data_IF_616002666125
#
_entry.id   IF_616002666125
#
_cell.length_a   1.000
_cell.length_b   1.000
_cell.length_c   1.000
_cell.angle_alpha   90.00
_cell.angle_beta   90.00
_cell.angle_gamma   90.00
#
_symmetry.space_group_name_H-M   'P 1'
#
loop_
_entity.id
_entity.type
_entity.pdbx_description
1 polymer ?
#
# COMPACT_ATOMS: atom_id res chain seq x y z
N UNK A 1 -13.02 -27.76 -25.85
CA UNK A 1 -12.67 -26.36 -25.84
C UNK A 1 -13.52 -25.74 -26.48
N UNK A 2 -13.66 -24.86 -25.23
CA UNK A 2 -15.21 -23.41 -25.98
C UNK A 2 -14.23 -22.46 -25.47
N UNK A 3 -14.23 -22.11 -27.28
CA UNK A 3 -14.14 -20.78 -27.33
C UNK A 3 -14.82 -19.46 -26.15
N UNK A 4 -13.92 -19.21 -24.56
CA UNK A 4 -14.42 -18.65 -23.66
C UNK A 4 -14.65 -17.36 -24.59
N UNK A 5 -15.60 -16.60 -24.14
CA UNK A 5 -15.51 -15.15 -25.04
C UNK A 5 -15.09 -14.10 -23.90
N UNK A 6 -14.24 -13.37 -24.61
CA UNK A 6 -13.34 -12.11 -23.95
C UNK A 6 -13.79 -11.61 -22.94
N UNK A 7 -15.38 -11.70 -22.97
CA UNK A 7 -15.47 -10.65 -21.86
C UNK A 7 -15.50 -11.78 -20.25
N UNK A 8 -15.68 -12.72 -20.32
CA UNK A 8 -14.98 -13.94 -18.82
C UNK A 8 -14.09 -14.04 -18.72
N UNK A 9 -13.27 -13.63 -19.20
CA UNK A 9 -11.25 -13.59 -19.04
C UNK A 9 -11.34 -12.02 -18.46
N UNK A 10 -11.84 -11.10 -18.74
CA UNK A 10 -11.57 -10.18 -18.35
C UNK A 10 -12.74 -9.75 -16.92
N UNK A 11 -13.76 -10.53 -16.60
CA UNK A 11 -14.49 -10.35 -15.61
C UNK A 11 -13.85 -11.08 -14.64
N UNK A 12 -13.23 -11.89 -15.04
CA UNK A 12 -11.94 -12.58 -13.69
C UNK A 12 -10.66 -11.77 -13.11
N UNK A 13 -10.45 -10.96 -14.50
CA UNK A 13 -9.05 -10.30 -14.15
C UNK A 13 -9.75 -8.89 -13.48
N UNK A 14 -10.70 -8.64 -13.57
CA UNK A 14 -11.38 -7.43 -12.71
C UNK A 14 -11.70 -7.92 -11.33
N UNK A 15 -12.31 -9.05 -10.47
CA UNK A 15 -11.86 -9.67 -9.67
C UNK A 15 -10.40 -9.46 -8.43
N UNK A 16 -9.71 -9.84 -9.62
CA UNK A 16 -8.38 -9.67 -8.88
C UNK A 16 -7.75 -8.06 -9.25
N UNK A 17 -8.10 -7.57 -9.28
CA UNK A 17 -7.93 -6.55 -9.18
C UNK A 17 -8.64 -5.89 -8.33
N UNK A 18 -10.01 -5.50 -7.99
CA UNK A 18 -10.87 -5.10 -6.78
C UNK A 18 -10.52 -5.76 -5.82
N UNK A 19 -10.05 -7.20 -5.58
CA UNK A 19 -9.70 -7.51 -4.68
C UNK A 19 -7.89 -7.17 -4.15
N UNK A 20 -7.50 -6.67 -5.11
CA UNK A 20 -6.01 -6.03 -4.70
C UNK A 20 -6.05 -4.58 -4.15
N UNK A 21 -6.67 -3.94 -5.06
CA UNK A 21 -7.25 -2.55 -4.93
C UNK A 21 -7.94 -2.06 -3.12
N UNK A 22 -8.68 -3.32 -2.56
CA UNK A 22 -9.12 -2.89 -1.56
C UNK A 22 -8.44 -3.36 0.06
N UNK A 23 -8.28 -4.95 -0.45
CA UNK A 23 -8.03 -5.46 0.49
C UNK A 23 -5.79 -6.03 0.39
N UNK A 24 -5.48 -5.61 -0.84
CA UNK A 24 -3.69 -5.66 -1.09
C UNK A 24 -3.46 -7.36 -0.69
N UNK A 25 -4.41 -8.44 -0.43
CA UNK A 25 -4.26 -9.90 -0.42
C UNK A 25 -5.63 -10.75 -0.66
N UNK A 26 -5.42 -11.90 -1.18
CA UNK A 26 -6.52 -12.41 -1.39
C UNK A 26 -7.04 -12.83 -3.01
N UNK A 27 -6.17 -11.98 -3.54
CA UNK A 27 -6.53 -12.23 -5.14
C UNK A 27 -6.86 -13.29 -5.91
N UNK A 28 -5.52 -14.44 -5.37
CA UNK A 28 -5.68 -15.58 -5.90
C UNK A 28 -6.84 -16.53 -5.40
N UNK A 29 -7.46 -15.94 -4.16
CA UNK A 29 -8.50 -16.95 -3.95
C UNK A 29 -9.91 -16.56 -4.02
N UNK A 30 -9.79 -15.36 -4.19
CA UNK A 30 -11.21 -15.10 -4.79
C UNK A 30 -11.48 -15.44 -6.35
N UNK A 31 -10.24 -15.24 -7.46
CA UNK A 31 -10.24 -15.86 -8.24
C UNK A 31 -10.62 -17.28 -8.14
N UNK A 32 -10.14 -18.32 -7.29
CA UNK A 32 -9.93 -19.49 -6.98
C UNK A 32 -11.85 -20.42 -7.02
N UNK A 33 -12.17 -19.35 -6.04
CA UNK A 33 -13.36 -19.52 -5.65
C UNK A 33 -14.86 -19.20 -6.72
N UNK A 34 -14.30 -18.52 -7.49
CA UNK A 34 -15.38 -17.84 -8.25
C UNK A 34 -15.29 -19.02 -9.55
N UNK A 35 -14.29 -19.23 -9.58
CA UNK A 35 -13.88 -20.80 -10.51
C UNK A 35 -14.55 -22.18 -10.05
N UNK A 36 -14.48 -22.13 -8.94
CA UNK A 36 -14.92 -23.58 -8.35
C UNK A 36 -16.64 -23.18 -8.05
N UNK A 37 -17.00 -22.17 -7.86
CA UNK A 37 -18.25 -21.63 -7.79
C UNK A 37 -19.14 -21.66 -9.54
N UNK A 38 -18.03 -21.11 -10.27
CA UNK A 38 -18.90 -21.83 -11.82
C UNK A 38 -19.00 -23.34 -12.30
N UNK A 39 -18.46 -24.04 -11.88
CA UNK A 39 -17.96 -25.48 -12.26
C UNK A 39 -19.24 -26.33 -11.41
N UNK A 40 -19.42 -25.44 -9.69
CA UNK A 40 -20.55 -25.94 -9.54
C UNK A 40 -21.59 -25.80 -10.19
N UNK A 41 -21.87 -24.34 -10.26
CA UNK A 41 -23.06 -24.09 -10.48
C UNK A 41 -23.19 -25.06 -12.31
N UNK A 42 -22.42 -25.28 -13.30
CA UNK A 42 -22.45 -26.53 -14.41
C UNK A 42 -23.39 -27.26 -13.67
N UNK A 43 -21.98 -28.50 -12.91
CA UNK A 43 -22.85 -29.59 -12.04
C UNK A 43 -24.77 -29.47 -11.41
N UNK A 44 -24.77 -28.26 -11.22
CA UNK A 44 -26.89 -27.90 -10.70
C UNK A 44 -27.22 -27.76 -12.30
N UNK A 45 -26.99 -27.01 -13.22
CA UNK A 45 -27.84 -26.98 -14.62
C UNK A 45 -27.69 -28.10 -14.97
N UNK A 46 -26.88 -29.47 -14.70
CA UNK A 46 -26.51 -30.48 -15.53
C UNK A 46 -27.96 -31.59 -14.34
N UNK A 47 -28.13 -30.84 -13.30
CA UNK A 47 -29.46 -32.03 -12.53
C UNK A 47 -30.62 -31.08 -12.65
N UNK A 48 -30.56 -30.21 -13.82
CA UNK A 48 -32.37 -29.33 -13.75
C UNK A 48 -32.22 -28.64 -12.63
N UNK A 49 -31.03 -27.75 -12.03
CA UNK A 49 -31.73 -27.08 -11.47
C UNK A 49 -31.84 -25.34 -12.65
N UNK A 50 -32.50 -24.53 -12.38
CA UNK A 50 -32.65 -23.31 -12.87
C UNK A 50 -31.58 -22.07 -12.23
N UNK A 51 -30.88 -21.55 -13.28
CA UNK A 51 -29.80 -20.95 -13.16
C UNK A 51 -30.07 -19.94 -12.21
N UNK A 52 -31.50 -19.35 -12.17
CA UNK A 52 -31.82 -17.93 -11.55
C UNK A 52 -32.31 -18.46 -10.19
N UNK A 53 -32.50 -19.91 -9.73
CA UNK A 53 -32.29 -20.39 -8.70
C UNK A 53 -30.63 -20.76 -7.62
N UNK A 54 -29.53 -20.82 -8.68
CA UNK A 54 -28.53 -21.18 -8.28
C UNK A 54 -28.07 -19.46 -7.75
N UNK A 55 -27.82 -18.61 -8.62
CA UNK A 55 -28.03 -17.09 -8.24
C UNK A 55 -28.56 -16.54 -6.86
N UNK A 56 -29.86 -16.90 -7.04
CA UNK A 56 -30.39 -16.72 -5.70
C UNK A 56 -29.32 -17.56 -4.35
N UNK A 57 -29.51 -19.19 -4.49
CA UNK A 57 -28.59 -19.69 -3.61
C UNK A 57 -27.46 -19.16 -3.57
N UNK A 58 -26.64 -19.08 -4.19
CA UNK A 58 -25.17 -18.05 -3.94
C UNK A 58 -25.33 -16.73 -3.51
N UNK A 59 -26.62 -15.90 -3.79
CA UNK A 59 -26.33 -14.44 -2.44
C UNK A 59 -27.13 -14.98 -1.14
N UNK A 60 -27.64 -16.06 -1.33
CA UNK A 60 -28.16 -16.14 0.38
C UNK A 60 -26.91 -16.93 0.65
N UNK A 61 -25.98 -17.58 0.47
CA UNK A 61 -24.73 -18.36 1.07
C UNK A 61 -23.95 -16.93 0.93
N UNK A 62 -23.46 -16.06 -0.09
CA UNK A 62 -22.55 -14.70 0.35
C UNK A 62 -22.86 -13.98 1.78
N UNK A 63 -24.26 -13.69 1.59
CA UNK A 63 -24.84 -12.54 2.64
C UNK A 63 -24.62 -13.40 4.11
N UNK A 64 -24.85 -14.88 4.12
CA UNK A 64 -24.90 -15.53 5.48
C UNK A 64 -23.51 -15.88 5.97
N UNK A 65 -22.15 -16.00 4.88
CA UNK A 65 -21.21 -15.91 5.31
C UNK A 65 -20.42 -15.06 5.70
N UNK A 66 -20.78 -13.63 4.82
CA UNK A 66 -20.59 -12.29 5.45
C UNK A 66 -20.92 -12.10 6.95
N UNK A 67 -21.75 -12.56 7.46
CA UNK A 67 -22.68 -12.53 8.72
C UNK A 67 -21.63 -13.04 9.19
N UNK A 68 -21.50 -14.29 9.12
CA UNK A 68 -20.92 -15.43 10.03
C UNK A 68 -19.21 -15.04 10.14
N UNK A 69 -18.53 -14.28 9.14
CA UNK A 69 -17.15 -14.03 9.42
C UNK A 69 -16.99 -13.33 10.62
N UNK A 70 -18.05 -12.34 11.42
CA UNK A 70 -17.92 -11.74 12.07
C UNK A 70 -18.04 -12.13 13.74
N UNK A 71 -18.38 -13.46 13.53
CA UNK A 71 -18.66 -14.58 14.77
C UNK A 71 -17.20 -15.11 15.00
N UNK A 72 -16.20 -15.70 13.58
CA UNK A 72 -15.07 -16.05 13.87
C UNK A 72 -13.90 -15.44 14.09
N UNK A 73 -13.74 -13.70 13.82
CA UNK A 73 -13.09 -12.68 14.40
C UNK A 73 -12.89 -12.33 15.63
N UNK A 74 -11.35 -12.46 15.89
CA UNK A 74 -10.30 -12.27 17.35
C UNK A 74 -10.29 -10.35 16.61
N UNK A 75 -10.01 -9.68 18.38
CA UNK A 75 -9.72 -8.02 18.03
C UNK A 75 -8.36 -8.31 18.12
N UNK A 76 -7.73 -7.45 17.55
CA UNK A 76 -6.53 -6.99 16.84
C UNK A 76 -5.65 -6.23 17.56
N UNK A 77 -4.32 -6.69 18.18
CA UNK A 77 -3.31 -6.18 18.87
C UNK A 77 -1.91 -5.90 18.13
N UNK A 78 -0.92 -4.58 18.23
CA UNK A 78 0.03 -4.91 17.60
C UNK A 78 0.93 -6.12 17.28
N UNK A 79 0.83 -6.93 18.45
CA UNK A 79 1.81 -8.27 17.92
C UNK A 79 0.82 -9.37 16.92
N UNK A 80 -0.87 -9.05 16.69
CA UNK A 80 -1.01 -9.56 15.89
C UNK A 80 -0.99 -8.87 14.33
N UNK A 81 -1.04 -7.71 14.11
CA UNK A 81 -0.50 -6.53 13.18
C UNK A 81 0.50 -7.13 12.73
N UNK A 82 1.77 -8.01 13.71
CA UNK A 82 3.62 -8.14 13.47
C UNK A 82 2.69 -9.67 12.28
N UNK A 83 2.11 -10.30 12.84
CA UNK A 83 2.00 -11.95 12.57
C UNK A 83 1.14 -11.70 10.84
N UNK A 84 0.13 -10.79 11.21
CA UNK A 84 -0.59 -10.67 9.95
C UNK A 84 0.47 -10.33 8.79
N UNK A 85 1.31 -9.12 8.77
CA UNK A 85 2.67 -8.90 8.12
C UNK A 85 3.25 -9.83 7.67
N UNK A 86 3.83 -10.82 8.48
CA UNK A 86 4.37 -12.35 8.50
C UNK A 86 4.18 -12.94 7.15
N UNK A 87 2.59 -12.98 7.32
CA UNK A 87 1.38 -13.93 6.48
C UNK A 87 1.67 -13.65 5.71
N UNK A 88 1.84 -11.86 5.18
CA UNK A 88 1.25 -11.36 4.14
C UNK A 88 2.75 -11.40 3.26
N UNK A 89 3.95 -11.25 3.65
CA UNK A 89 5.69 -12.03 2.87
C UNK A 89 5.62 -13.29 3.52
N UNK A 90 4.98 -14.06 3.61
CA UNK A 90 4.87 -15.80 3.15
C UNK A 90 4.82 -16.21 1.83
N UNK A 91 5.77 -16.69 1.35
CA UNK A 91 5.71 -17.52 -0.05
C UNK A 91 6.45 -16.14 -1.25
N UNK A 92 6.88 -15.16 -0.49
CA UNK A 92 7.64 -14.16 -1.32
C UNK A 92 9.05 -13.70 -0.99
N UNK A 93 9.75 -13.85 -1.95
CA UNK A 93 11.22 -13.47 -1.72
C UNK A 93 11.99 -13.17 -0.56
N UNK A 94 10.95 -12.97 -0.14
CA UNK A 94 11.87 -11.85 1.59
C UNK A 94 11.84 -13.25 2.53
N UNK A 95 11.89 -14.47 2.10
CA UNK A 95 11.83 -15.21 3.68
C UNK A 95 12.72 -15.15 4.96
N UNK A 96 13.68 -14.90 4.36
CA UNK A 96 15.17 -14.48 5.22
C UNK A 96 15.50 -13.30 6.09
N UNK A 97 14.38 -12.63 5.22
CA UNK A 97 14.58 -10.82 6.27
C UNK A 97 12.81 -10.34 6.66
N UNK A 98 11.73 -11.83 6.75
CA UNK A 98 10.20 -11.45 6.48
C UNK A 98 10.48 -10.82 8.23
N UNK A 99 10.93 -11.59 8.76
CA UNK A 99 10.35 -10.59 10.31
C UNK A 99 11.01 -9.24 10.61
N UNK A 100 12.05 -8.99 9.88
CA UNK A 100 12.47 -7.85 9.76
C UNK A 100 11.57 -6.48 9.07
N UNK A 101 11.04 -7.01 7.98
CA UNK A 101 10.27 -6.58 7.03
C UNK A 101 8.98 -6.22 7.55
N UNK A 102 8.46 -7.28 8.36
CA UNK A 102 7.25 -7.23 8.97
C UNK A 102 7.33 -6.44 10.54
N UNK A 103 8.07 -5.85 11.00
CA UNK A 103 8.46 -4.73 12.16
C UNK A 103 8.03 -3.52 11.38
N UNK A 104 9.21 -3.27 10.67
CA UNK A 104 8.98 -1.84 9.71
C UNK A 104 7.97 -0.93 8.96
N UNK A 105 6.88 -2.68 8.29
CA UNK A 105 5.44 -2.02 7.84
C UNK A 105 4.71 -1.94 9.00
N UNK A 106 4.97 -2.49 10.51
CA UNK A 106 4.01 -1.92 11.46
C UNK A 106 4.04 -1.17 12.25
N UNK A 107 5.15 -0.49 12.17
CA UNK A 107 5.96 0.56 12.42
C UNK A 107 5.41 1.95 11.68
N UNK A 108 5.68 1.54 10.48
CA UNK A 108 5.16 2.40 8.97
C UNK A 108 3.53 2.94 9.48
N UNK A 109 2.87 1.68 9.21
CA UNK A 109 1.67 1.74 9.26
C UNK A 109 0.91 2.73 10.73
N UNK A 110 1.45 2.16 11.80
CA UNK A 110 1.08 2.79 13.14
C UNK A 110 2.04 4.03 13.36
N UNK A 111 2.77 4.67 12.52
CA UNK A 111 3.03 5.92 12.34
C UNK A 111 2.57 6.64 11.73
N UNK A 112 1.52 6.70 10.88
CA UNK A 112 0.87 7.44 9.94
C UNK A 112 -0.96 7.14 10.29
N UNK A 113 -1.56 6.50 11.34
CA UNK A 113 -2.78 5.60 11.24
C UNK A 113 -3.13 6.95 12.67
N UNK A 114 -4.38 7.13 11.63
CA UNK A 114 -5.15 8.56 12.68
C UNK A 114 -6.87 7.20 13.55
N UNK A 115 -6.72 7.83 14.82
CA UNK A 115 -8.01 7.68 15.32
C UNK A 115 -9.11 8.73 15.35
N UNK A 116 -10.31 8.52 15.13
CA UNK A 116 -11.42 9.40 14.94
C UNK A 116 -12.24 8.97 15.77
N UNK A 117 -13.79 9.58 15.59
CA UNK A 117 -14.65 9.48 16.07
C UNK A 117 -15.52 7.83 15.45
N UNK A 118 -15.32 7.68 14.29
CA UNK A 118 -15.71 6.52 13.45
C UNK A 118 -14.76 5.31 13.32
N UNK A 119 -13.85 5.32 14.09
CA UNK A 119 -12.40 4.29 14.31
C UNK A 119 -11.03 4.43 13.43
N UNK A 120 -10.27 3.79 13.61
CA UNK A 120 -9.01 3.67 12.74
C UNK A 120 -9.04 3.73 11.31
N UNK A 121 -8.04 5.19 10.58
CA UNK A 121 -8.54 4.99 9.54
C UNK A 121 -6.34 5.17 9.12
N UNK A 122 -5.98 4.76 7.88
CA UNK A 122 -4.85 4.88 7.45
C UNK A 122 -4.76 4.90 6.30
N UNK A 123 -4.06 6.40 6.02
CA UNK A 123 -4.05 6.69 4.59
C UNK A 123 -2.64 6.03 4.07
N UNK A 124 -2.24 5.41 3.24
CA UNK A 124 -1.30 4.53 2.27
C UNK A 124 -0.47 5.71 1.51
N UNK A 125 -1.30 6.58 1.56
CA UNK A 125 -0.61 7.94 0.53
C UNK A 125 0.55 8.69 1.51
N UNK A 126 0.40 8.67 3.29
CA UNK A 126 1.08 9.22 4.31
C UNK A 126 2.52 8.20 4.68
N UNK A 127 2.80 6.85 3.71
CA UNK A 127 4.16 6.19 3.82
C UNK A 127 4.71 6.06 2.21
N UNK A 128 5.97 7.14 2.41
CA UNK A 128 6.77 7.31 1.32
C UNK A 128 7.78 6.25 1.08
N UNK A 129 7.12 5.58 0.05
CA UNK A 129 8.61 4.29 -0.55
C UNK A 129 9.30 4.84 -1.48
N UNK A 130 10.76 5.06 -1.16
CA UNK A 130 11.85 4.84 -1.66
C UNK A 130 12.72 3.81 -1.46
N UNK A 131 13.34 3.41 -3.34
CA UNK A 131 13.98 2.02 -3.05
C UNK A 131 15.52 2.87 -3.78
N UNK A 132 16.49 2.01 -2.98
CA UNK A 132 17.73 2.47 -3.85
C UNK A 132 18.66 0.77 -3.77
N UNK A 133 19.45 0.06 -4.98
CA UNK A 133 20.01 -0.29 -4.84
C UNK A 133 21.34 -0.44 -3.91
N UNK A 134 22.26 -1.17 -3.77
CA UNK A 134 23.42 -1.59 -2.38
C UNK A 134 23.01 -1.54 -1.41
N UNK A 135 23.60 -2.08 -0.52
CA UNK A 135 23.49 -3.11 0.53
C UNK A 135 22.98 -3.97 0.89
N UNK A 136 22.27 -4.54 1.75
CA UNK A 136 21.19 -5.69 2.54
C UNK A 136 19.75 -5.29 2.21
N UNK A 137 18.96 -5.95 1.89
CA UNK A 137 17.45 -5.54 2.62
C UNK A 137 17.75 -5.18 4.24
N UNK A 138 18.06 -5.88 5.18
CA UNK A 138 18.48 -5.20 6.90
C UNK A 138 19.18 -3.66 6.50
N UNK A 139 19.77 -3.48 5.56
CA UNK A 139 20.29 -1.87 5.70
C UNK A 139 18.86 -1.22 5.06
N UNK A 140 17.65 -1.84 5.44
CA UNK A 140 16.17 -0.42 4.91
C UNK A 140 16.10 -0.15 6.04
N UNK A 141 15.24 1.22 5.80
CA UNK A 141 15.27 1.84 7.26
C UNK A 141 13.74 2.79 6.99
N UNK A 142 13.58 3.21 8.54
CA UNK A 142 12.17 3.76 8.65
C UNK A 142 12.97 4.86 9.24
N UNK A 143 12.15 6.05 8.18
CA UNK A 143 12.60 7.43 8.97
C UNK A 143 10.94 8.38 9.58
N UNK A 144 11.26 8.76 10.67
CA UNK A 144 10.46 9.53 11.00
C UNK A 144 10.09 10.98 10.21
N UNK A 145 9.89 11.28 9.33
CA UNK A 145 9.81 12.10 8.41
C UNK A 145 9.83 11.68 6.54
N UNK A 146 10.62 12.85 5.80
CA UNK A 146 10.52 12.54 4.37
C UNK A 146 11.88 12.12 3.47
N UNK A 147 12.34 11.34 3.08
CA UNK A 147 13.39 11.53 2.15
C UNK A 147 13.17 11.48 0.53
N UNK A 148 13.91 12.29 0.15
CA UNK A 148 13.93 12.66 -0.85
C UNK A 148 15.14 12.31 -2.15
N UNK A 149 14.61 11.40 -2.81
CA UNK A 149 15.87 11.35 -4.12
C UNK A 149 16.16 12.32 -5.18
N UNK A 150 16.88 13.82 -4.14
CA UNK A 150 17.33 14.69 -4.65
C UNK A 150 18.68 15.33 -4.07
N UNK A 151 19.72 15.82 -4.41
CA UNK A 151 20.72 16.37 -3.82
C UNK A 151 20.89 18.19 -3.74
N UNK A 152 21.35 18.34 -2.80
CA UNK A 152 21.43 19.72 -2.50
C UNK A 152 22.06 20.38 -4.36
N UNK A 153 21.90 21.61 -4.37
CA UNK A 153 21.76 22.33 -5.68
C UNK A 153 22.97 22.84 -6.08
N UNK A 154 24.17 23.21 -5.17
CA UNK A 154 25.16 23.96 -4.93
C UNK A 154 26.03 23.31 -3.93
N UNK A 155 27.85 22.88 -4.19
CA UNK A 155 28.78 22.71 -3.28
C UNK A 155 28.98 23.07 -1.99
N UNK A 156 29.12 24.47 -1.95
CA UNK A 156 29.31 25.49 -0.73
C UNK A 156 27.81 25.55 0.12
N UNK A 157 26.77 25.17 -0.32
CA UNK A 157 25.68 24.84 0.54
C UNK A 157 26.21 23.52 1.50
N UNK A 158 25.50 23.97 3.46
CA UNK A 158 25.82 23.51 4.30
C UNK A 158 25.38 21.65 3.77
N UNK A 159 25.88 20.67 4.19
CA UNK A 159 25.23 18.92 4.14
C UNK A 159 24.58 18.73 5.10
N UNK A 160 24.38 19.69 6.02
CA UNK A 160 23.06 19.01 7.32
C UNK A 160 22.86 20.46 7.83
N UNK A 161 21.71 20.55 7.93
CA UNK A 161 21.03 21.68 8.92
C UNK A 161 19.94 21.25 9.94
N UNK A 162 20.67 21.96 10.87
CA UNK A 162 19.85 21.44 12.38
C UNK A 162 18.88 22.57 12.64
N UNK A 163 17.53 22.19 13.42
CA UNK A 163 16.54 23.22 13.25
C UNK A 163 15.88 23.97 12.27
N UNK A 164 15.72 23.07 11.39
CA UNK A 164 15.51 23.79 9.72
C UNK A 164 14.16 24.31 10.04
N UNK A 165 14.22 25.29 9.59
CA UNK A 165 13.06 25.67 8.94
C UNK A 165 12.85 25.82 7.58
N UNK A 166 11.99 25.37 6.79
CA UNK A 166 11.91 24.73 5.51
C UNK A 166 10.70 26.13 4.21
N UNK A 167 11.16 26.68 3.68
CA UNK A 167 10.55 27.01 2.87
C UNK A 167 10.69 25.92 1.20
N UNK A 168 8.88 25.56 1.58
CA UNK A 168 8.29 25.02 -0.01
C UNK A 168 7.81 25.64 -0.85
N UNK A 169 8.41 25.98 -1.85
CA UNK A 169 8.30 26.93 -2.75
C UNK A 169 8.12 26.00 -4.23
N UNK A 170 6.43 26.18 -4.80
CA UNK A 170 6.31 26.08 -6.26
C UNK A 170 6.54 27.25 -7.06
N UNK A 171 6.87 27.74 -7.22
CA UNK A 171 7.68 29.13 -8.17
C UNK A 171 8.90 28.87 -8.60
N UNK A 172 9.70 29.18 -9.56
CA UNK A 172 10.97 28.92 -9.96
C UNK A 172 11.28 30.21 -9.19
N UNK A 173 12.78 30.09 -9.05
CA UNK A 173 13.80 31.12 -8.67
C UNK A 173 14.88 31.30 -9.92
N UNK A 174 14.08 31.57 -11.01
CA UNK A 174 14.76 32.10 -11.98
C UNK A 174 14.48 33.35 -12.79
N UNK A 175 14.99 33.48 -13.80
CA UNK A 175 15.10 35.00 -14.74
C UNK A 175 14.07 34.26 -15.22
N UNK A 176 12.65 34.93 -15.12
CA UNK A 176 11.67 34.94 -16.29
C UNK A 176 11.87 34.83 -17.43
N UNK A 177 12.00 34.26 -18.60
CA UNK A 177 12.28 34.53 -20.03
C UNK A 177 10.58 34.85 -20.50
N UNK A 178 10.47 35.67 -21.04
CA UNK A 178 9.58 36.23 -21.91
C UNK A 178 8.89 34.45 -22.86
N UNK A 179 7.30 34.90 -22.67
CA UNK A 179 6.84 33.45 -23.14
C UNK A 179 6.88 33.81 -24.67
N UNK A 180 7.09 35.06 -25.13
CA UNK A 180 7.27 35.48 -26.35
C UNK A 180 8.44 35.56 -27.36
N UNK A 181 8.98 34.93 -28.44
CA UNK A 181 10.07 35.05 -28.90
C UNK A 181 10.75 36.55 -29.23
N UNK A 182 10.73 37.35 -28.21
CA UNK A 182 11.36 38.75 -28.12
C UNK A 182 12.68 38.64 -28.47
N UNK A 183 13.00 38.45 -29.82
CA UNK A 183 14.43 38.84 -29.85
C UNK A 183 14.78 40.51 -29.78
N UNK A 184 15.50 40.82 -28.30
CA UNK A 184 15.90 42.28 -27.80
C UNK A 184 17.54 42.31 -28.51
N UNK A 185 17.43 42.47 -30.12
CA UNK A 185 19.07 42.85 -30.57
C UNK A 185 19.24 44.10 -29.68
N UNK A 186 20.24 43.99 -28.64
CA UNK A 186 21.14 44.92 -28.01
C UNK A 186 22.48 45.13 -28.92
N UNK A 187 22.27 46.34 -29.01
CA UNK A 187 23.69 46.74 -30.35
C UNK A 187 24.20 47.47 -29.63
N UNK A 188 24.00 47.84 -28.17
CA UNK A 188 25.49 48.66 -27.34
C UNK A 188 25.81 48.02 -26.03
N UNK A 189 26.74 47.58 -26.23
CA UNK A 189 27.57 46.57 -24.96
C UNK A 189 26.99 47.48 -23.66
N UNK A 190 26.84 48.65 -23.56
CA UNK A 190 26.67 49.35 -22.00
C UNK A 190 25.11 48.76 -21.30
N UNK A 191 23.95 48.48 -22.46
CA UNK A 191 22.95 48.10 -22.29
C UNK A 191 23.06 46.69 -22.30
N UNK A 192 23.93 45.88 -22.66
CA UNK A 192 24.33 44.45 -22.33
C UNK A 192 24.40 44.20 -20.81
N UNK A 193 25.60 45.29 -20.26
CA UNK A 193 25.65 45.03 -18.56
C UNK A 193 24.70 45.10 -18.13
N UNK A 194 24.10 46.61 -18.21
CA UNK A 194 22.80 46.69 -17.23
C UNK A 194 21.55 46.07 -17.54
N UNK A 195 21.52 45.34 -18.49
CA UNK A 195 20.84 44.40 -18.31
C UNK A 195 20.84 42.51 -17.73
N UNK A 196 22.03 42.73 -17.66
CA UNK A 196 22.70 41.78 -16.69
C UNK A 196 23.15 41.77 -15.27
N UNK A 197 23.51 43.31 -15.01
CA UNK A 197 23.01 44.07 -13.86
C UNK A 197 21.91 43.53 -13.22
N UNK A 198 20.61 43.59 -14.38
CA UNK A 198 19.12 44.23 -13.70
C UNK A 198 18.98 42.47 -12.72
N UNK A 199 18.97 41.91 -14.64
CA UNK A 199 18.47 40.44 -13.91
C UNK A 199 19.50 39.42 -12.55
N UNK A 200 20.76 39.91 -12.76
CA UNK A 200 21.43 39.72 -10.88
C UNK A 200 20.72 40.37 -9.72
N UNK A 201 20.41 41.51 -9.82
CA UNK A 201 19.62 42.06 -8.87
C UNK A 201 18.35 41.49 -8.67
N UNK A 202 17.57 41.04 -9.61
CA UNK A 202 16.19 40.46 -9.32
C UNK A 202 16.75 39.13 -8.88
N UNK A 203 17.33 38.27 -9.06
CA UNK A 203 17.75 36.86 -8.62
C UNK A 203 18.17 37.23 -6.92
N UNK A 204 18.58 38.19 -6.63
CA UNK A 204 19.27 38.60 -5.45
C UNK A 204 18.31 39.11 -4.73
N UNK A 205 17.13 39.81 -5.28
CA UNK A 205 16.01 40.26 -4.33
C UNK A 205 15.13 39.22 -3.74
N UNK A 206 15.04 37.75 -4.98
CA UNK A 206 14.20 36.72 -4.63
C UNK A 206 14.97 35.90 -3.74
N UNK A 207 16.19 35.83 -3.20
CA UNK A 207 17.05 35.65 -2.00
C UNK A 207 16.77 35.74 -0.85
N UNK A 208 17.19 37.38 -1.20
CA UNK A 208 17.01 38.03 0.00
C UNK A 208 15.57 37.95 0.79
N UNK A 209 14.54 37.90 -0.31
CA UNK A 209 12.94 37.30 0.47
C UNK A 209 12.99 36.49 1.36
N UNK A 210 13.84 35.32 0.71
CA UNK A 210 13.64 33.78 1.37
C UNK A 210 14.46 34.07 2.65
N UNK A 211 15.82 34.87 2.83
CA UNK A 211 16.08 35.13 3.73
C UNK A 211 15.55 35.53 4.82
N UNK A 212 15.27 36.63 4.81
CA UNK A 212 14.00 37.67 5.20
C UNK A 212 13.09 36.72 6.28
N UNK A 213 12.26 35.15 5.61
CA UNK A 213 11.43 35.22 5.72
C UNK A 213 11.75 34.52 7.38
N UNK A 214 13.67 34.20 7.14
CA UNK A 214 13.96 33.14 8.30
C UNK A 214 14.36 31.94 8.04
N UNK A 215 14.16 31.61 6.71
CA UNK A 215 13.98 30.09 6.21
C UNK A 215 16.06 29.51 6.13
N UNK A 216 16.46 28.87 6.68
CA UNK A 216 17.50 28.21 6.55
C UNK A 216 17.51 26.67 5.29
N UNK A 217 16.50 26.23 5.04
CA UNK A 217 15.90 25.15 3.78
C UNK A 217 15.29 25.66 2.64
N UNK A 218 15.31 25.64 1.91
CA UNK A 218 14.50 25.78 0.38
C UNK A 218 14.00 24.60 -0.34
N UNK A 219 12.99 24.12 -0.43
CA UNK A 219 12.59 22.91 -1.23
C UNK A 219 11.63 23.85 -2.79
N UNK A 220 12.53 23.49 -3.59
CA UNK A 220 11.81 24.25 -4.51
C UNK A 220 11.03 23.14 -5.51
N UNK A 221 9.89 23.34 -5.86
CA UNK A 221 9.15 22.30 -6.83
C UNK A 221 9.82 22.54 -8.66
N UNK A 222 10.28 23.46 -9.04
CA UNK A 222 10.65 24.41 -9.98
C UNK A 222 12.31 24.15 -9.69
N UNK A 223 12.58 24.74 -10.54
CA UNK A 223 14.09 25.44 -11.06
C UNK A 223 14.67 26.43 -10.43
N UNK A 224 16.11 26.40 -10.18
CA UNK A 224 16.72 27.43 -9.10
C UNK A 224 17.92 27.75 -10.19
N UNK A 225 18.11 29.57 -10.57
CA UNK A 225 19.19 29.92 -11.62
C UNK A 225 20.49 29.28 -10.52
N UNK A 226 21.42 29.18 -11.49
CA UNK A 226 22.72 29.00 -10.64
C UNK A 226 23.76 30.06 -9.90
N UNK A 227 23.11 30.87 -10.44
CA UNK A 227 23.59 32.24 -9.48
C UNK A 227 23.00 32.82 -8.24
N UNK A 228 21.35 32.47 -8.14
CA UNK A 228 20.66 32.40 -7.19
C UNK A 228 21.05 31.22 -6.22
N UNK A 229 21.23 29.83 -6.76
CA UNK A 229 22.13 28.85 -5.83
C UNK A 229 23.30 29.25 -5.25
N UNK A 230 24.00 30.39 -5.75
CA UNK A 230 25.27 30.70 -5.53
C UNK A 230 24.99 31.79 -3.95
N UNK A 231 24.00 32.87 -4.29
CA UNK A 231 24.18 33.58 -3.34
C UNK A 231 23.00 32.81 -1.90
N UNK A 232 22.55 32.11 -2.20
CA UNK A 232 21.95 31.01 -1.15
C UNK A 232 23.05 30.13 -0.68
N UNK A 233 23.69 29.68 -1.15
CA UNK A 233 24.91 29.15 -0.22
C UNK A 233 25.90 30.00 0.54
N UNK A 234 25.72 31.23 -0.08
CA UNK A 234 26.76 32.17 0.65
C UNK A 234 25.78 32.77 1.88
N UNK A 235 24.63 32.71 2.28
CA UNK A 235 23.61 33.18 3.07
C UNK A 235 23.34 31.60 3.93
N UNK A 236 24.15 30.38 3.44
CA UNK A 236 24.36 29.36 4.70
C UNK A 236 22.87 28.63 4.43
N UNK A 237 22.04 28.64 3.66
CA UNK A 237 20.72 28.04 2.89
C UNK A 237 20.78 26.66 2.23
N UNK A 238 20.76 25.37 2.73
CA UNK A 238 20.45 24.02 2.40
C UNK A 238 19.28 24.41 0.86
N UNK A 239 19.66 24.14 0.07
CA UNK A 239 18.38 24.37 -1.00
C UNK A 239 18.59 22.73 -2.13
N UNK A 240 17.48 22.49 -2.40
CA UNK A 240 16.72 21.52 -3.66
C UNK A 240 15.78 21.86 -4.03
N UNK A 241 16.13 21.66 -5.40
CA UNK A 241 15.39 21.96 -7.04
C UNK A 241 14.53 20.58 -7.45
N UNK A 242 13.44 20.99 -8.46
CA UNK A 242 12.72 19.87 -8.97
C UNK A 242 12.12 18.72 -8.34
N UNK A 243 11.78 19.50 -6.88
CA UNK A 243 10.95 18.46 -6.56
C UNK A 243 10.32 17.96 -6.92
N UNK A 244 9.25 16.81 -6.34
CA UNK A 244 8.04 16.00 -7.28
C UNK A 244 6.83 16.79 -6.35
N UNK A 245 5.84 17.22 -7.27
CA UNK A 245 4.68 17.45 -5.82
C UNK A 245 3.82 16.57 -5.08
N UNK A 246 4.20 15.34 -5.23
CA UNK A 246 3.99 14.64 -4.25
C UNK A 246 4.71 14.50 -2.95
N UNK A 247 5.99 15.10 -3.08
CA UNK A 247 7.06 15.03 -2.36
C UNK A 247 6.65 16.22 -1.71
N UNK A 248 6.20 17.57 -2.23
CA UNK A 248 5.77 18.48 -1.90
C UNK A 248 4.79 18.45 -0.75
N UNK A 249 3.70 18.32 -1.07
CA UNK A 249 2.66 17.74 -0.12
C UNK A 249 2.82 16.71 1.09
N UNK A 250 3.54 15.41 0.66
CA UNK A 250 4.27 14.82 1.89
C UNK A 250 5.06 15.62 2.98
N UNK A 251 5.66 16.38 1.90
CA UNK A 251 6.49 17.90 3.38
C UNK A 251 5.86 18.28 3.97
N UNK A 252 4.80 19.41 3.42
CA UNK A 252 3.81 20.07 3.80
C UNK A 252 3.13 18.81 5.35
N UNK A 253 2.58 18.34 4.83
CA UNK A 253 1.79 17.23 5.95
C UNK A 253 3.01 17.47 7.05
N UNK A 254 4.07 16.47 7.28
CA UNK A 254 5.07 16.10 8.00
C UNK A 254 5.49 17.54 8.66
N UNK A 255 6.49 18.74 7.97
CA UNK A 255 7.07 19.71 8.08
C UNK A 255 6.06 20.97 9.20
N UNK A 256 4.73 20.99 8.58
CA UNK A 256 3.10 21.53 8.98
C UNK A 256 3.51 23.16 7.82
N UNK A 257 4.77 23.18 6.86
CA UNK A 257 4.80 24.33 6.39
C UNK A 257 3.72 24.59 5.00
N UNK A 258 4.09 25.60 4.22
CA UNK A 258 2.55 26.04 3.32
C UNK A 258 3.49 25.87 2.31
N UNK A 259 3.03 24.89 1.26
CA UNK A 259 3.36 25.31 -0.42
C UNK A 259 3.18 26.89 -0.60
N UNK A 260 4.28 27.74 -1.25
CA UNK A 260 4.37 28.82 -1.56
C UNK A 260 3.85 29.11 -3.21
N UNK A 261 3.22 29.85 -3.65
CA UNK A 261 3.25 29.36 -5.22
C UNK A 261 3.72 30.85 -5.65
N UNK A 262 4.26 31.69 -5.04
CA UNK A 262 5.21 33.31 -5.00
C UNK A 262 5.79 33.39 -4.01
N UNK A 263 7.15 33.52 -3.93
CA UNK A 263 8.26 34.12 -2.64
C UNK A 263 7.77 35.34 -2.34
N UNK A 264 6.92 36.56 -2.99
CA UNK A 264 6.44 37.46 -2.61
C UNK A 264 5.42 37.33 -0.96
N UNK A 265 4.67 36.10 -1.09
CA UNK A 265 4.05 35.71 0.01
C UNK A 265 4.27 35.01 1.13
N UNK A 266 5.47 34.67 0.89
CA UNK A 266 6.67 33.61 2.13
C UNK A 266 6.47 34.64 3.06
N UNK A 267 6.26 33.93 4.32
CA UNK A 267 6.63 35.01 5.55
C UNK A 267 7.11 33.66 6.11
N UNK A 268 7.37 34.05 7.92
CA UNK A 268 7.93 33.21 8.57
C UNK A 268 6.69 31.79 9.38
N UNK A 269 5.49 32.26 9.24
CA UNK A 269 4.58 31.55 9.43
C UNK A 269 4.02 30.34 8.10
N UNK A 270 4.43 30.48 7.63
CA UNK A 270 4.40 29.42 6.34
C UNK A 270 6.21 28.61 6.09
N UNK A 271 7.08 29.04 7.20
CA UNK A 271 7.51 27.91 7.19
C UNK A 271 7.21 26.21 7.57
N UNK A 272 7.84 25.38 7.41
CA UNK A 272 8.01 24.28 7.85
C UNK A 272 8.81 24.38 9.22
N UNK A 273 8.86 22.82 9.79
CA UNK A 273 9.99 23.03 11.02
C UNK A 273 10.15 21.05 10.61
N UNK A 274 11.49 21.34 10.69
CA UNK A 274 11.77 19.64 11.18
C UNK A 274 13.02 19.83 12.16
N UNK A 275 13.79 18.87 12.74
CA UNK A 275 14.75 19.22 13.26
C UNK A 275 16.27 18.65 13.01
N UNK A 276 16.04 18.09 11.68
CA UNK A 276 17.36 18.07 11.07
C UNK A 276 17.47 17.63 9.54
N UNK A 277 17.43 18.42 8.37
CA UNK A 277 17.55 18.24 7.15
C UNK A 277 19.00 18.06 6.81
N UNK A 278 19.22 17.05 5.99
CA UNK A 278 20.44 16.38 5.94
C UNK A 278 20.97 15.69 4.51
N UNK A 279 21.51 15.86 3.44
CA UNK A 279 22.15 15.23 2.47
C UNK A 279 23.26 13.63 3.05
N UNK A 280 22.64 13.02 2.66
CA UNK A 280 22.76 11.22 3.23
C UNK A 280 23.64 10.58 1.74
N UNK A 281 24.63 10.30 1.42
CA UNK A 281 25.29 9.35 0.33
C UNK A 281 24.58 7.75 0.76
N UNK A 282 24.02 7.56 -0.32
CA UNK A 282 23.26 6.16 -0.73
C UNK A 282 23.61 5.52 -1.74
N UNK A 283 24.06 4.57 -1.38
CA UNK A 283 25.25 4.07 -2.53
C UNK A 283 26.13 4.72 -3.42
N UNK A 284 25.49 5.04 -4.24
CA UNK A 284 26.03 5.97 -5.52
C UNK A 284 25.81 7.21 -5.66
N UNK A 285 24.59 7.31 -4.59
CA UNK A 285 23.90 8.96 -5.35
C UNK A 285 23.78 9.60 -3.93
N UNK A 286 23.36 10.74 -3.68
CA UNK A 286 23.05 11.66 -2.73
C UNK A 286 21.22 11.48 -2.74
N UNK A 287 21.03 11.54 -1.22
CA UNK A 287 19.84 11.64 -0.88
C UNK A 287 19.29 12.38 -0.07
N UNK A 288 18.15 12.97 0.29
CA UNK A 288 18.08 14.12 1.46
C UNK A 288 16.94 13.77 1.87
N UNK A 289 17.63 13.84 3.68
CA UNK A 289 16.33 13.43 4.74
C UNK A 289 15.89 14.35 5.27
N UNK A 290 14.92 14.65 5.51
CA UNK A 290 14.38 15.34 6.51
C UNK A 290 13.47 15.29 7.89
N UNK A 291 14.34 15.03 9.04
CA UNK A 291 14.35 14.11 9.91
C UNK A 291 13.24 14.72 11.41
N UNK A 292 12.80 14.32 12.15
CA UNK A 292 12.43 15.38 13.27
C UNK A 292 11.38 16.14 12.77
N UNK A 293 10.11 15.88 12.17
CA UNK A 293 9.09 16.44 11.74
C UNK A 293 8.21 16.54 12.95
N UNK A 294 7.43 17.76 13.53
CA UNK A 294 6.85 18.10 14.63
C UNK A 294 5.27 17.31 14.63
N UNK A 295 4.72 16.96 13.01
CA UNK A 295 3.75 16.79 12.67
C UNK A 295 3.69 15.02 11.75
N UNK A 296 4.37 14.01 12.77
CA UNK A 296 4.27 12.75 12.22
C UNK A 296 3.22 12.09 10.76
N UNK A 297 2.54 12.86 10.29
CA UNK A 297 1.25 12.55 9.54
C UNK A 297 2.27 12.31 8.27
N UNK A 298 2.99 11.98 7.83
CA UNK A 298 3.76 11.18 6.68
C UNK A 298 5.24 11.01 7.22
N UNK A 299 5.50 9.47 7.06
CA UNK A 299 6.85 9.01 7.23
C UNK A 299 7.70 8.47 6.18
N UNK A 300 8.72 8.00 5.91
CA UNK A 300 9.62 7.45 4.90
C UNK A 300 9.73 6.42 4.97
N UNK A 301 9.99 5.50 4.01
CA UNK A 301 10.84 4.10 4.26
C UNK A 301 11.92 3.57 2.64
N UNK A 302 12.87 3.74 3.46
CA UNK A 302 14.26 3.47 2.38
C UNK A 302 14.18 2.06 2.13
N UNK A 303 14.18 1.10 1.40
CA UNK A 303 14.15 0.28 0.95
C UNK A 303 15.73 -0.62 0.12
N UNK A 304 16.54 -1.03 0.72
CA UNK A 304 17.31 -1.54 0.12
C UNK A 304 17.93 -3.12 -0.32
N UNK A 305 18.85 -3.33 -1.22
CA UNK A 305 18.81 -4.71 -1.71
C UNK A 305 19.75 -4.94 -2.54
N UNK A 306 20.70 -5.79 -2.73
CA UNK A 306 21.88 -5.78 -3.88
C UNK A 306 21.82 -5.57 -5.01
N UNK A 307 20.58 -6.05 -5.59
CA UNK A 307 20.10 -5.95 -6.82
C UNK A 307 19.11 -5.05 -7.08
N UNK A 308 18.91 -4.14 -8.17
CA UNK A 308 17.51 -3.67 -8.69
C UNK A 308 16.03 -4.26 -8.89
N UNK A 309 16.46 -5.21 -9.21
CA UNK A 309 15.39 -6.50 -8.96
C UNK A 309 15.20 -6.69 -7.54
N UNK A 310 15.74 -7.44 -7.02
CA UNK A 310 15.57 -7.63 -5.38
C UNK A 310 14.79 -6.17 -5.16
N UNK A 311 15.47 -5.13 -4.85
CA UNK A 311 14.53 -4.37 -4.21
C UNK A 311 13.16 -4.03 -4.60
N UNK A 312 13.01 -4.22 -6.30
CA UNK A 312 11.98 -3.82 -6.63
C UNK A 312 10.32 -5.22 -6.12
N UNK A 313 11.22 -6.35 -5.92
CA UNK A 313 10.18 -7.24 -5.34
C UNK A 313 10.10 -7.24 -3.91
N UNK A 314 11.25 -6.25 -3.17
CA UNK A 314 10.91 -6.40 -1.74
C UNK A 314 10.00 -5.06 -1.63
N UNK A 315 9.66 -3.75 -2.42
CA UNK A 315 9.32 -3.04 -2.55
C UNK A 315 7.59 -3.43 -3.04
N UNK A 316 7.46 -4.13 -3.47
CA UNK A 316 6.21 -4.92 -4.08
C UNK A 316 5.51 -5.95 -2.85
N UNK A 317 6.35 -6.26 -1.99
CA UNK A 317 6.28 -7.15 -0.99
C UNK A 317 5.77 -6.61 0.38
N UNK A 318 6.67 -5.52 0.18
CA UNK A 318 6.54 -4.16 1.24
C UNK A 318 4.89 -3.08 1.34
N UNK A 319 4.53 -2.78 -0.24
CA UNK A 319 3.83 -2.84 -0.39
C UNK A 319 2.17 -3.12 0.47
N UNK A 320 2.61 -4.63 -0.27
CA UNK A 320 1.31 -5.74 0.46
C UNK A 320 1.03 -5.38 1.87
N UNK A 321 2.42 -5.87 2.33
CA UNK A 321 2.48 -5.93 3.73
C UNK A 321 1.67 -4.74 4.50
N UNK A 322 2.20 -3.72 3.95
CA UNK A 322 1.63 -2.02 4.79
C UNK A 322 0.07 -2.19 4.56
N UNK A 323 -0.28 -2.27 2.97
CA UNK A 323 -1.65 -2.61 3.08
C UNK A 323 -2.76 -3.39 3.77
N UNK A 324 -2.60 -4.84 3.80
CA UNK A 324 -2.63 -6.25 5.01
C UNK A 324 -2.92 -5.27 6.27
N UNK A 325 -1.78 -4.27 7.31
CA UNK A 325 -1.66 -4.20 7.86
C UNK A 325 -2.70 -3.23 8.49
N UNK A 326 -2.58 -2.28 7.71
CA UNK A 326 -3.53 -1.34 7.61
C UNK A 326 -5.14 -1.65 7.47
N UNK A 327 -5.46 -2.33 6.23
CA UNK A 327 -6.41 -3.35 6.58
C UNK A 327 -7.04 -3.44 8.14
N UNK A 328 -5.82 -4.64 8.34
CA UNK A 328 -6.49 -5.10 9.78
C UNK A 328 -6.50 -4.51 10.57
N UNK A 329 -5.56 -3.01 10.87
CA UNK A 329 -5.84 -2.14 11.76
C UNK A 329 -6.86 -1.25 11.70
N UNK A 330 -7.76 -0.94 10.52
CA UNK A 330 -9.12 0.21 10.22
C UNK A 330 -10.17 -0.96 10.90
N UNK A 331 -10.00 -2.16 10.64
CA UNK A 331 -11.32 -3.12 10.44
C UNK A 331 -11.40 -3.55 12.33
N UNK A 332 -10.41 -3.84 12.77
CA UNK A 332 -10.04 -3.80 14.49
C UNK A 332 -10.08 -5.14 14.70
N UNK A 333 -10.01 -6.39 13.45
CA UNK A 333 -10.40 -7.67 13.58
C UNK A 333 -9.84 -8.56 12.27
N UNK A 334 -9.24 -9.60 12.70
CA UNK A 334 -8.53 -10.76 12.14
C UNK A 334 -9.14 -12.06 12.43
N UNK A 335 -9.05 -12.94 11.16
CA UNK A 335 -9.45 -14.11 11.61
C UNK A 335 -7.71 -15.45 11.30
N UNK A 336 -7.98 -16.21 11.69
CA UNK A 336 -7.21 -17.68 11.30
C UNK A 336 -7.00 -18.06 10.17
N UNK A 337 -6.04 -17.85 9.49
CA UNK A 337 -5.69 -18.20 7.81
C UNK A 337 -5.24 -20.17 7.71
N UNK A 338 -5.36 -20.13 7.01
CA UNK A 338 -4.45 -21.54 6.63
C UNK A 338 -5.97 -22.39 5.96
N UNK A 339 -6.90 -21.57 5.54
CA UNK A 339 -8.28 -21.85 4.96
C UNK A 339 -9.12 -22.25 6.45
N UNK A 340 -8.70 -22.17 7.68
CA UNK A 340 -9.57 -22.57 8.62
C UNK A 340 -10.77 -21.74 9.30
N UNK A 341 -11.17 -20.66 8.54
CA UNK A 341 -12.43 -19.80 8.40
C UNK A 341 -12.90 -20.07 7.32
N UNK A 342 -12.07 -20.62 6.33
CA UNK A 342 -13.24 -21.31 5.34
C UNK A 342 -13.61 -22.54 5.43
N UNK A 343 -13.11 -23.38 6.14
CA UNK A 343 -13.82 -24.92 6.52
C UNK A 343 -14.88 -24.51 7.65
N UNK A 344 -14.26 -23.58 8.65
CA UNK A 344 -15.43 -23.31 9.62
C UNK A 344 -17.38 -22.64 8.49
N UNK A 345 -17.11 -21.64 8.03
CA UNK A 345 -17.99 -21.27 7.19
C UNK A 345 -18.52 -21.87 6.29
N UNK A 346 -18.37 -23.06 5.59
CA UNK A 346 -18.25 -24.32 4.76
C UNK A 346 -18.82 -25.35 5.30
N UNK A 347 -18.65 -25.25 6.73
CA UNK A 347 -19.73 -26.39 7.89
C UNK A 347 -21.05 -25.41 8.04
N UNK A 348 -20.67 -24.21 8.35
CA UNK A 348 -21.96 -23.59 9.15
C UNK A 348 -22.87 -23.38 7.91
N UNK A 349 -22.36 -22.90 6.76
CA UNK A 349 -23.35 -22.77 5.32
C UNK A 349 -24.30 -24.47 5.29
N UNK A 350 -23.44 -24.98 5.38
CA UNK A 350 -24.21 -26.62 5.37
C UNK A 350 -25.51 -26.57 5.94
N UNK A 351 -24.94 -26.02 7.25
CA UNK A 351 -25.94 -26.21 8.32
C UNK A 351 -27.33 -24.58 8.16
N UNK A 352 -27.04 -24.39 7.73
CA UNK A 352 -28.10 -22.78 6.62
C UNK A 352 -28.78 -23.12 5.96
N UNK A 353 -28.29 -24.31 5.06
CA UNK A 353 -28.82 -24.90 3.60
C UNK A 353 -30.21 -26.07 4.21
N UNK A 354 -29.52 -26.58 5.08
CA UNK A 354 -30.70 -27.30 5.61
C UNK A 354 -31.90 -27.11 6.22
N UNK A 355 -31.75 -25.27 6.72
CA UNK A 355 -33.02 -24.67 7.36
C UNK A 355 -33.46 -23.86 6.68
N UNK A 356 -32.51 -23.47 5.46
CA UNK A 356 -33.44 -22.93 4.31
C UNK A 356 -34.13 -23.74 3.48
N UNK A 357 -34.05 -25.23 2.99
CA UNK A 357 -34.69 -26.14 2.56
C UNK A 357 -34.84 -25.40 0.74
N UNK A 358 -35.79 -26.03 0.26
CA UNK A 358 -36.08 -26.06 -1.03
C UNK A 358 -35.07 -26.12 -2.31
N UNK A 359 -34.88 -26.11 -3.44
CA UNK A 359 -33.82 -25.76 -4.62
C UNK A 359 -32.97 -24.91 -4.19
N UNK A 360 -32.98 -23.58 -3.62
CA UNK A 360 -31.86 -22.86 -3.29
C UNK A 360 -31.30 -23.61 -2.06
N UNK A 361 -31.30 -24.77 -1.18
CA UNK A 361 -30.37 -25.50 -0.41
C UNK A 361 -29.49 -26.26 -1.12
N UNK A 362 -29.42 -26.93 -2.50
CA UNK A 362 -28.81 -27.32 -3.21
C UNK A 362 -27.88 -26.10 -3.74
N UNK A 363 -27.69 -25.07 -4.41
CA UNK A 363 -27.30 -24.10 -4.24
C UNK A 363 -25.96 -23.69 -3.02
N UNK A 364 -26.80 -23.59 -1.89
CA UNK A 364 -26.01 -22.88 -0.68
C UNK A 364 -25.03 -24.24 -0.51
N UNK A 365 -25.73 -25.45 -0.53
CA UNK A 365 -24.28 -26.52 -0.87
C UNK A 365 -23.24 -26.87 -1.59
N UNK A 366 -23.98 -26.87 -2.31
CA UNK A 366 -22.35 -25.90 -3.57
C UNK A 366 -21.90 -24.87 -3.57
N UNK A 367 -22.29 -23.93 -2.93
CA UNK A 367 -21.32 -23.06 -2.41
C UNK A 367 -20.37 -23.04 -1.57
N UNK A 368 -20.92 -24.03 -0.33
CA UNK A 368 -20.45 -24.48 0.92
C UNK A 368 -19.30 -25.04 0.36
N UNK A 369 -19.80 -26.10 -0.38
CA UNK A 369 -18.75 -27.32 -0.98
C UNK A 369 -17.45 -26.15 -2.23
N UNK A 370 -18.06 -25.42 -2.55
CA UNK A 370 -16.93 -24.78 -3.55
C UNK A 370 -15.60 -23.77 -2.86
N UNK A 371 -16.09 -23.42 -1.22
CA UNK A 371 -15.35 -22.88 -0.63
C UNK A 371 -14.31 -23.60 0.05
N UNK A 372 -14.11 -24.72 0.29
CA UNK A 372 -13.40 -25.66 0.23
C UNK A 372 -12.23 -26.25 -0.69
N UNK A 373 -12.53 -25.82 -1.92
CA UNK A 373 -11.08 -25.39 -2.89
C UNK A 373 -9.80 -24.62 -2.34
N UNK A 374 -10.01 -23.77 -1.39
CA UNK A 374 -9.13 -23.17 -0.75
C UNK A 374 -8.29 -23.93 0.31
N UNK A 375 -8.69 -24.57 1.55
CA UNK A 375 -8.04 -25.52 1.83
C UNK A 375 -7.59 -26.96 1.03
N UNK A 376 -8.18 -27.14 -0.01
CA UNK A 376 -7.41 -28.05 -0.46
C UNK A 376 -6.46 -27.94 -1.29
N UNK A 377 -6.78 -26.74 -2.16
CA UNK A 377 -5.44 -26.44 -3.09
C UNK A 377 -4.06 -26.02 -1.99
N UNK A 378 -4.22 -25.40 -1.00
CA UNK A 378 -3.27 -25.40 0.10
C UNK A 378 -2.53 -26.51 0.43
N UNK A 379 -3.33 -27.97 0.55
CA UNK A 379 -2.97 -29.08 1.24
C UNK A 379 -1.92 -29.56 -0.18
N UNK A 380 -2.79 -29.31 -1.68
CA UNK A 380 -2.28 -29.80 -3.01
C UNK A 380 -0.82 -29.13 -3.09
N UNK A 381 -0.76 -27.82 -2.69
CA UNK A 381 0.39 -27.08 -3.24
C UNK A 381 1.66 -27.61 -2.03
N UNK A 382 1.39 -27.77 -0.71
CA UNK A 382 2.00 -28.29 0.40
C UNK A 382 2.60 -29.97 0.02
N UNK A 383 2.14 -30.42 -0.51
CA UNK A 383 2.21 -31.76 -1.11
C UNK A 383 1.54 -32.97 -0.40
N UNK A 384 0.62 -32.34 -0.07
CA UNK A 384 -0.58 -33.62 1.12
C UNK A 384 -1.47 -34.31 0.02
N UNK A 385 -1.59 -34.89 0.56
CA UNK A 385 -2.96 -35.39 -0.03
C UNK A 385 -4.41 -34.79 0.56
N UNK A 386 -5.30 -33.98 -0.62
CA UNK A 386 -5.96 -33.00 -0.88
C UNK A 386 -7.47 -33.40 -0.04
N UNK A 387 -7.64 -34.91 -0.09
CA UNK A 387 -8.57 -35.86 0.32
C UNK A 387 -8.88 -35.99 1.82
N UNK A 388 -7.60 -36.44 2.18
CA UNK A 388 -7.22 -36.76 3.69
C UNK A 388 -7.20 -35.68 4.18
N UNK A 389 -6.80 -34.57 3.85
CA UNK A 389 -6.46 -33.08 4.64
C UNK A 389 -7.98 -32.47 4.81
N UNK A 390 -8.94 -32.68 4.27
CA UNK A 390 -10.34 -32.33 4.19
C UNK A 390 -10.99 -32.57 5.01
N UNK A 391 -10.83 -34.27 4.96
CA UNK A 391 -11.26 -34.95 5.99
C UNK A 391 -11.17 -34.89 7.24
N UNK A 392 -9.80 -34.25 7.66
CA UNK A 392 -9.39 -34.72 8.40
C UNK A 392 -9.77 -32.76 9.48
N UNK A 393 -9.63 -32.01 8.58
CA UNK A 393 -10.13 -30.58 8.71
C UNK A 393 -11.55 -30.33 9.02
N UNK A 394 -12.66 -31.53 8.23
CA UNK A 394 -13.75 -31.07 8.33
C UNK A 394 -14.23 -31.76 9.93
N UNK A 395 -13.36 -32.75 10.16
CA UNK A 395 -13.32 -33.46 11.90
C UNK A 395 -13.00 -32.92 12.99
N UNK A 396 -11.42 -32.00 12.87
CA UNK A 396 -11.60 -31.02 13.74
C UNK A 396 -12.44 -30.08 13.92
N UNK A 397 -13.00 -29.54 12.88
CA UNK A 397 -14.21 -28.44 12.74
C UNK A 397 -15.75 -28.82 13.74
N UNK A 398 -15.77 -30.41 13.18
CA UNK A 398 -16.84 -30.65 13.95
C UNK A 398 -16.63 -31.25 15.22
N UNK A 399 -15.65 -31.28 16.00
CA UNK A 399 -15.10 -31.08 17.42
C UNK A 399 -15.03 -30.10 18.05
N UNK A 400 -15.29 -28.87 17.49
CA UNK A 400 -15.22 -27.67 17.85
C UNK A 400 -14.42 -26.47 18.03
N UNK A 401 -13.06 -26.99 17.05
CA UNK A 401 -11.79 -26.73 16.76
C UNK A 401 -11.62 -25.81 15.31
N UNK A 402 -12.29 -24.62 15.95
CA UNK A 402 -12.87 -23.52 14.68
C UNK A 402 -11.78 -23.03 13.99
N UNK A 403 -10.61 -23.27 14.46
CA UNK A 403 -9.05 -22.35 14.81
C UNK A 403 -8.34 -23.40 13.75
N UNK A 404 -8.54 -24.55 13.60
CA UNK A 404 -7.77 -25.63 12.67
C UNK A 404 -7.72 -25.44 11.19
N UNK A 405 -6.57 -25.56 10.92
CA UNK A 405 -6.28 -25.06 9.10
C UNK A 405 -5.53 -25.94 8.98
N UNK A 406 -4.68 -25.64 7.47
CA UNK A 406 -3.83 -26.33 6.60
C UNK A 406 -2.85 -25.99 6.86
N UNK A 407 -1.36 -26.75 7.65
CA UNK A 407 -0.39 -26.03 7.60
C UNK A 407 0.97 -26.11 6.50
N UNK A 408 1.06 -25.26 5.93
CA UNK A 408 1.61 -25.84 4.54
C UNK A 408 3.54 -26.03 4.78
N UNK A 409 3.56 -25.95 5.92
CA UNK A 409 5.80 -25.81 6.15
C UNK A 409 5.71 -27.50 7.17
N UNK A 410 4.86 -27.57 7.65
CA UNK A 410 5.22 -28.30 8.85
C UNK A 410 3.98 -29.63 8.14
N UNK A 411 3.10 -29.43 7.40
CA UNK A 411 2.33 -30.44 7.27
C UNK A 411 1.05 -30.81 8.17
N UNK A 412 -0.20 -31.51 7.31
CA UNK A 412 -1.39 -31.49 8.16
C UNK A 412 -2.28 -30.48 8.60
N UNK A 413 -3.25 -30.72 9.67
CA UNK A 413 -4.17 -29.97 10.27
C UNK A 413 -3.56 -29.42 11.56
N UNK A 414 -3.43 -28.15 11.80
CA UNK A 414 -3.14 -28.06 13.19
C UNK A 414 -4.13 -26.54 13.28
N UNK A 415 -3.59 -26.14 14.53
CA UNK A 415 -4.41 -25.27 15.24
C UNK A 415 -3.58 -23.40 14.72
N UNK A 416 -3.89 -22.84 13.78
CA UNK A 416 -3.79 -21.61 13.01
C UNK A 416 -3.48 -20.24 14.16
N UNK A 417 -4.12 -20.56 15.20
CA UNK A 417 -4.12 -19.53 16.22
C UNK A 417 -2.80 -19.35 17.12
N UNK A 418 -2.71 -20.66 17.23
CA UNK A 418 -1.31 -21.25 17.69
C UNK A 418 0.14 -21.34 16.69
N UNK A 419 -0.13 -21.20 15.61
CA UNK A 419 1.06 -21.33 14.28
C UNK A 419 1.36 -20.05 14.02
N UNK A 420 0.10 -18.88 14.64
CA UNK A 420 0.14 -17.84 14.49
C UNK A 420 0.15 -16.68 12.61
N UNK A 421 -0.45 -17.96 12.18
CA UNK A 421 -1.12 -17.62 10.83
C UNK A 421 -2.95 -16.60 10.61
N UNK A 422 -2.58 -15.64 10.49
CA UNK A 422 -3.71 -14.72 10.70
C UNK A 422 -3.97 -13.90 9.40
N UNK A 423 -5.03 -13.06 8.79
CA UNK A 423 -4.90 -12.69 8.15
C UNK A 423 -6.93 -11.58 8.16
N UNK A 424 -6.60 -10.65 7.75
CA UNK A 424 -7.60 -9.32 7.90
C UNK A 424 -9.07 -10.46 7.36
N UNK A 425 -10.15 -9.74 8.03
CA UNK A 425 -11.46 -10.48 7.86
C UNK A 425 -12.07 -10.14 7.12
N UNK A 426 -11.38 -8.29 6.35
CA UNK A 426 -11.94 -7.63 4.89
C UNK A 426 -11.23 -8.57 4.07
N UNK A 427 -10.55 -9.46 4.13
CA UNK A 427 -9.26 -9.86 2.76
C UNK A 427 -10.69 -11.36 2.30
N UNK A 428 -10.84 -11.83 3.52
CA UNK A 428 -11.94 -13.38 2.97
C UNK A 428 -13.37 -12.57 2.76
N UNK A 429 -13.94 -11.64 3.45
CA UNK A 429 -15.27 -11.16 2.94
C UNK A 429 -15.44 -10.54 1.80
N UNK A 430 -14.33 -10.07 0.96
CA UNK A 430 -14.10 -9.41 -0.35
C UNK A 430 -14.09 -10.36 -1.07
N UNK A 431 -13.19 -11.77 -0.89
CA UNK A 431 -13.13 -12.43 -1.88
C UNK A 431 -14.19 -13.19 -2.00
N UNK A 432 -14.93 -13.79 -0.87
CA UNK A 432 -15.88 -14.52 -1.27
C UNK A 432 -17.13 -13.25 -1.79
N UNK A 433 -17.67 -12.22 -1.43
CA UNK A 433 -18.63 -11.43 -1.97
C UNK A 433 -17.56 -11.28 -3.36
N UNK A 434 -16.91 -11.26 -3.97
CA UNK A 434 -16.29 -11.12 -5.00
C UNK A 434 -16.43 -11.81 -6.24
N UNK A 435 -16.37 -13.01 -5.60
CA UNK A 435 -16.17 -14.47 -6.52
C UNK A 435 -17.96 -14.87 -6.72
N UNK A 436 -18.88 -14.41 -5.36
CA UNK A 436 -20.09 -15.16 -6.09
C UNK A 436 -20.92 -14.14 -6.50
N UNK A 437 -20.25 -12.42 -6.48
CA UNK A 437 -20.96 -11.36 -7.66
C UNK A 437 -20.28 -11.98 -9.37
N UNK A 438 -19.49 -12.89 -9.09
CA UNK A 438 -19.14 -12.51 -10.66
C UNK A 438 -19.56 -14.04 -10.73
N UNK A 439 -19.73 -14.92 -10.41
CA UNK A 439 -20.47 -16.35 -10.65
C UNK A 439 -22.07 -16.01 -11.14
N UNK A 440 -22.63 -14.98 -10.43
CA UNK A 440 -24.06 -14.92 -10.48
C UNK A 440 -24.01 -14.04 -11.58
N UNK A 441 -22.74 -13.01 -12.09
CA UNK A 441 -23.14 -12.58 -13.49
C UNK A 441 -23.04 -12.71 -14.48
N UNK A 442 -21.77 -14.00 -14.33
CA UNK A 442 -21.56 -14.95 -15.67
C UNK A 442 -22.80 -15.50 -15.84
N UNK A 443 -23.46 -16.56 -14.81
CA UNK A 443 -24.51 -17.76 -14.96
C UNK A 443 -25.90 -16.99 -15.83
N UNK A 444 -25.86 -14.82 -15.67
CA UNK A 444 -27.01 -14.64 -15.98
C UNK A 444 -27.13 -13.87 -17.51
N UNK A 445 -25.26 -13.78 -18.12
CA UNK A 445 -25.03 -14.09 -19.19
C UNK A 445 -25.86 -15.12 -20.55
N UNK A 446 -25.39 -16.08 -19.71
CA UNK A 446 -26.26 -17.17 -20.53
C UNK A 446 -27.90 -17.37 -20.60
N UNK A 447 -28.20 -16.89 -19.88
CA UNK A 447 -29.68 -16.88 -19.79
C UNK A 447 -30.56 -15.96 -20.98
#
# INVERSE_FOLDING_TARGET
>A
CGHGHPNEATTIIEIAKTQEQHCFDGTTSAVVIAGELLKRSEELVDQNVHPTVICEGFRLASDKAVELIDTHGSGVDQKMLTEVAKTALTGKSTGAVKEFLSDISVKAVLSVAQEDAEGAMVDLDDIKVQKKQGGSIRDSTLVDGIILDKERVHSGMPRSVTNAKIALVNSAIEVKKTEVDAKIQITDPNMLSQFLDEEEQFLRNLVDKIVESGANTVICQKGIDDLAQHYMSKSGIFAIRRAKKSDMEALSKATGGRIVNNLDDLSEGDLGIASKVEERKIGDSDMVFVEGCPQAKSVSVLLRGGTEHVVDEVKRAFEDAIGVVAVAHEDGAVLTGGGSVIAALSRDLRLFAESTGGREQMAIEAFSSALEVIPRTLAENAGLDPVNTIIDLRKAHSEGKSTYGVNVYQGGVVDMAKAKVFEPSRVVEQAIQSASETAVMILRIDD
#
